data_IF_771499386510
#
_entry.id   IF_771499386510
#
_cell.length_a   1.000
_cell.length_b   1.000
_cell.length_c   1.000
_cell.angle_alpha   90.00
_cell.angle_beta   90.00
_cell.angle_gamma   90.00
#
_symmetry.space_group_name_H-M   'P 1'
#
loop_
_entity.id
_entity.type
_entity.pdbx_description
1 polymer ?
#
# COMPACT_ATOMS: atom_id res chain seq x y z
N UNK A 1 45.46 39.66 43.98
CA UNK A 1 45.60 38.93 44.59
C UNK A 1 44.76 37.25 43.47
N UNK A 2 45.66 36.24 43.98
CA UNK A 2 45.56 35.14 43.37
C UNK A 2 45.07 35.05 41.82
N UNK A 3 45.10 34.45 40.34
CA UNK A 3 45.52 33.47 40.15
C UNK A 3 44.67 32.46 39.86
N UNK A 4 44.73 32.02 38.84
CA UNK A 4 44.35 30.19 38.56
C UNK A 4 42.76 29.75 38.22
N UNK A 5 42.92 28.64 36.80
CA UNK A 5 42.35 28.21 36.47
C UNK A 5 40.95 27.88 36.76
N UNK A 6 39.85 27.68 35.73
CA UNK A 6 40.50 25.89 34.71
C UNK A 6 39.29 24.62 35.79
N UNK A 7 38.61 24.64 34.77
CA UNK A 7 37.87 23.10 34.76
C UNK A 7 37.27 22.96 36.20
N UNK A 8 35.80 22.05 36.31
CA UNK A 8 34.85 21.46 36.91
C UNK A 8 33.93 21.12 36.04
N UNK A 9 33.80 19.66 35.87
CA UNK A 9 33.64 18.30 35.73
C UNK A 9 32.46 18.02 37.10
N UNK A 10 31.45 17.26 36.64
CA UNK A 10 31.12 16.24 37.04
C UNK A 10 30.20 16.34 38.25
N UNK A 11 29.29 15.61 38.65
CA UNK A 11 28.84 14.49 39.95
C UNK A 11 27.47 15.71 40.37
N UNK A 12 26.22 15.34 41.11
CA UNK A 12 25.74 13.50 40.89
C UNK A 12 24.06 14.13 41.38
N UNK A 13 22.88 13.41 40.40
CA UNK A 13 21.61 13.08 41.08
C UNK A 13 21.50 13.66 42.44
N UNK A 14 20.22 13.87 42.80
CA UNK A 14 18.78 13.64 43.73
C UNK A 14 17.93 13.93 43.24
N UNK A 15 17.00 13.00 43.19
CA UNK A 15 15.61 12.68 42.71
C UNK A 15 14.77 13.69 44.05
N UNK A 16 13.79 13.92 43.79
CA UNK A 16 12.48 13.87 44.11
C UNK A 16 11.04 14.77 45.01
N UNK A 17 10.12 15.29 44.26
CA UNK A 17 8.82 15.49 44.79
C UNK A 17 8.40 17.13 44.59
N UNK A 18 7.64 17.48 43.98
CA UNK A 18 6.04 17.98 44.11
C UNK A 18 6.19 19.59 43.90
N UNK A 19 5.82 19.57 42.25
CA UNK A 19 5.44 21.17 42.30
C UNK A 19 4.64 21.21 40.82
N UNK A 20 3.57 21.02 40.71
CA UNK A 20 2.46 21.22 39.77
C UNK A 20 2.49 22.89 39.73
N UNK A 21 3.55 22.72 38.80
CA UNK A 21 3.09 24.40 37.81
C UNK A 21 2.35 24.49 36.75
N UNK A 22 0.96 24.34 36.20
CA UNK A 22 0.58 24.06 34.78
C UNK A 22 1.43 25.56 34.30
N UNK A 23 1.68 25.49 33.30
CA UNK A 23 1.88 26.87 31.95
C UNK A 23 1.48 25.94 30.50
N UNK A 24 0.19 25.93 30.26
CA UNK A 24 -0.45 25.32 29.29
C UNK A 24 0.28 26.29 27.79
N UNK A 25 0.99 25.65 27.02
CA UNK A 25 1.83 25.62 25.97
C UNK A 25 1.90 24.05 25.06
N UNK A 26 0.81 24.29 24.28
CA UNK A 26 0.82 22.78 23.62
C UNK A 26 2.22 22.95 22.88
N UNK A 27 3.44 22.11 23.43
CA UNK A 27 4.54 21.71 22.41
C UNK A 27 4.28 20.90 21.45
N UNK A 28 3.71 21.27 19.96
CA UNK A 28 3.40 20.63 18.91
C UNK A 28 5.25 20.22 18.83
N UNK A 29 4.84 18.55 19.30
CA UNK A 29 6.04 17.71 19.16
C UNK A 29 6.01 17.19 17.60
N UNK A 30 6.24 17.81 17.00
CA UNK A 30 6.51 17.79 15.44
C UNK A 30 7.08 16.09 14.60
N UNK A 31 6.17 15.12 15.25
CA UNK A 31 7.19 13.67 14.58
C UNK A 31 8.10 13.18 13.60
N UNK A 32 8.97 13.48 13.69
CA UNK A 32 9.92 12.82 12.72
C UNK A 32 9.06 11.75 12.57
N UNK A 33 8.64 11.26 11.25
CA UNK A 33 8.83 9.46 11.50
C UNK A 33 10.33 9.25 10.71
N UNK A 34 11.23 8.50 11.83
CA UNK A 34 12.47 7.80 12.07
C UNK A 34 11.63 6.50 11.08
N UNK A 35 12.47 6.04 9.96
CA UNK A 35 12.61 5.09 9.55
C UNK A 35 13.00 3.94 10.58
N UNK A 36 12.13 3.43 11.41
CA UNK A 36 12.76 2.44 11.98
C UNK A 36 13.46 1.14 11.60
N UNK A 37 14.80 1.39 11.76
CA UNK A 37 15.85 -0.14 11.34
C UNK A 37 15.03 -1.17 12.11
N UNK A 38 14.29 -2.03 11.70
CA UNK A 38 13.57 -3.07 11.83
C UNK A 38 15.52 -4.22 11.56
N UNK A 39 15.90 -4.74 12.91
CA UNK A 39 16.65 -5.49 13.30
C UNK A 39 16.53 -6.68 13.89
N UNK A 40 16.89 -8.17 12.98
CA UNK A 40 16.46 -9.21 13.43
C UNK A 40 17.74 -10.07 14.13
N UNK A 41 17.95 -10.53 15.07
CA UNK A 41 19.16 -11.57 15.14
C UNK A 41 18.66 -12.79 14.81
N UNK A 42 19.81 -13.42 14.01
CA UNK A 42 19.85 -14.96 12.63
C UNK A 42 20.02 -16.12 14.31
N UNK A 43 19.20 -16.97 13.69
CA UNK A 43 18.45 -18.17 14.66
C UNK A 43 18.99 -19.38 13.94
N UNK A 44 19.00 -20.22 14.65
CA UNK A 44 19.51 -21.65 14.50
C UNK A 44 18.90 -21.91 13.09
N UNK A 45 19.19 -22.40 11.93
CA UNK A 45 18.50 -22.61 10.89
C UNK A 45 18.21 -21.78 10.21
N UNK A 46 18.14 -20.56 10.53
CA UNK A 46 17.91 -19.55 9.56
C UNK A 46 18.73 -19.11 7.80
N UNK A 47 18.07 -18.62 7.00
CA UNK A 47 18.65 -18.80 6.08
C UNK A 47 18.48 -17.47 5.33
N UNK A 48 19.39 -16.72 4.57
CA UNK A 48 18.96 -15.48 3.89
C UNK A 48 17.52 -15.99 3.11
N UNK A 49 17.35 -16.87 2.65
CA UNK A 49 16.39 -17.30 1.73
C UNK A 49 14.94 -17.57 2.36
N UNK A 50 15.03 -17.96 3.97
CA UNK A 50 13.92 -18.51 4.81
C UNK A 50 13.79 -16.55 5.46
N UNK A 51 14.74 -16.32 5.77
CA UNK A 51 14.19 -14.85 6.35
C UNK A 51 13.90 -13.82 5.24
N UNK A 52 14.30 -13.61 3.68
CA UNK A 52 13.95 -13.01 2.38
C UNK A 52 12.28 -13.12 2.35
N UNK A 53 12.12 -14.51 2.89
CA UNK A 53 10.85 -15.18 2.69
C UNK A 53 9.89 -14.49 3.39
N UNK A 54 10.79 -14.21 4.71
CA UNK A 54 9.73 -14.27 6.33
C UNK A 54 9.23 -12.73 6.33
N UNK A 55 9.80 -12.11 5.66
CA UNK A 55 10.14 -10.37 5.52
C UNK A 55 9.59 -10.04 4.35
N UNK A 56 9.04 -10.33 3.19
CA UNK A 56 8.63 -10.31 2.13
C UNK A 56 9.67 -9.64 1.07
N UNK A 57 10.64 -9.93 1.02
CA UNK A 57 11.81 -9.65 0.24
C UNK A 57 12.52 -10.84 -0.23
N UNK A 58 13.88 -10.35 -0.61
CA UNK A 58 14.39 -10.93 -2.05
C UNK A 58 16.14 -11.35 -1.14
N UNK A 59 17.00 -12.30 -1.53
CA UNK A 59 18.15 -12.48 -0.90
C UNK A 59 18.92 -11.33 -1.71
N UNK A 60 18.41 -10.95 -2.33
CA UNK A 60 19.80 -10.36 -3.17
C UNK A 60 19.39 -8.87 -2.42
N UNK A 61 18.74 -8.38 -2.13
CA UNK A 61 18.30 -7.21 -1.25
C UNK A 61 18.70 -7.32 -0.46
N UNK A 62 18.05 -8.27 0.94
CA UNK A 62 18.88 -8.41 1.79
C UNK A 62 20.17 -8.57 2.20
N UNK A 63 20.77 -9.19 1.03
CA UNK A 63 22.60 -8.76 0.82
C UNK A 63 23.16 -7.41 0.57
N UNK A 64 22.04 -6.84 -0.20
CA UNK A 64 22.35 -5.04 -0.31
C UNK A 64 22.09 -4.41 0.90
N UNK A 65 21.56 -4.30 1.26
CA UNK A 65 20.80 -3.73 2.57
C UNK A 65 21.84 -3.54 3.88
N UNK A 66 22.26 -4.87 3.62
CA UNK A 66 23.31 -5.67 5.14
C UNK A 66 25.09 -5.38 4.27
N UNK A 67 25.13 -4.97 3.04
CA UNK A 67 26.19 -5.26 2.76
C UNK A 67 27.15 -6.78 2.85
N UNK A 68 26.50 -7.17 2.43
CA UNK A 68 26.92 -9.08 2.27
C UNK A 68 27.34 -9.10 0.87
N UNK A 69 28.43 -9.87 0.70
CA UNK A 69 29.01 -10.43 -0.41
C UNK A 69 28.94 -11.57 -0.73
N UNK A 70 28.54 -12.41 -0.06
CA UNK A 70 28.06 -13.90 0.27
C UNK A 70 26.47 -14.26 0.51
N UNK A 71 26.41 -15.44 0.52
CA UNK A 71 24.65 -15.98 1.25
C UNK A 71 24.95 -16.45 2.55
N UNK A 72 26.54 -16.49 2.99
CA UNK A 72 26.51 -17.11 4.17
C UNK A 72 26.25 -15.72 5.56
N UNK A 73 25.52 -16.37 6.00
CA UNK A 73 25.06 -15.94 7.62
C UNK A 73 25.36 -16.60 8.89
N UNK A 74 25.66 -16.00 10.09
CA UNK A 74 26.20 -16.41 11.13
C UNK A 74 25.09 -16.30 12.30
N UNK A 75 24.56 -17.67 12.69
CA UNK A 75 23.86 -17.27 14.32
C UNK A 75 24.28 -16.16 15.16
N UNK A 76 23.25 -15.44 15.40
CA UNK A 76 23.80 -14.72 16.58
C UNK A 76 24.07 -13.09 15.92
N UNK A 77 24.18 -13.04 14.45
CA UNK A 77 24.56 -12.28 13.76
C UNK A 77 23.48 -11.31 13.44
N UNK A 78 23.04 -10.02 14.36
CA UNK A 78 21.87 -8.86 13.38
C UNK A 78 21.82 -8.58 11.67
N UNK A 79 20.83 -8.77 11.53
CA UNK A 79 20.25 -9.17 10.21
C UNK A 79 19.46 -7.95 9.94
N UNK A 80 19.72 -6.36 9.40
CA UNK A 80 19.08 -5.61 8.90
C UNK A 80 18.04 -6.48 7.95
N UNK A 81 16.43 -6.36 8.21
CA UNK A 81 15.27 -6.32 7.03
C UNK A 81 14.27 -5.41 6.65
N UNK A 82 14.18 -5.39 5.58
CA UNK A 82 13.06 -4.49 5.40
C UNK A 82 11.99 -4.20 6.33
N UNK A 83 12.39 -3.04 7.30
CA UNK A 83 10.84 -2.97 7.94
C UNK A 83 9.17 -3.03 7.10
N UNK A 84 8.92 -4.42 7.03
CA UNK A 84 7.42 -4.79 7.18
C UNK A 84 6.94 -4.54 7.92
N UNK A 85 6.43 -3.32 8.78
CA UNK A 85 6.09 -2.20 8.87
C UNK A 85 5.91 -1.17 7.12
N UNK A 86 5.10 -2.25 6.75
CA UNK A 86 3.67 -1.75 5.45
C UNK A 86 3.30 -0.27 6.84
N UNK A 87 3.59 1.14 6.65
CA UNK A 87 3.15 1.79 6.99
C UNK A 87 1.74 1.48 6.90
N UNK A 88 1.11 1.60 7.96
CA UNK A 88 0.08 0.90 8.41
C UNK A 88 -0.78 2.02 7.15
N UNK A 89 -1.58 1.19 6.21
CA UNK A 89 -2.01 1.94 4.91
C UNK A 89 -2.97 3.23 5.53
N UNK A 90 -2.13 4.68 5.14
CA UNK A 90 -3.56 5.69 5.69
C UNK A 90 -4.60 5.52 4.83
N UNK A 91 -5.77 5.95 5.14
CA UNK A 91 -7.29 6.11 4.62
C UNK A 91 -6.88 7.92 4.28
N UNK A 92 -6.72 8.41 3.62
CA UNK A 92 -6.65 9.18 2.65
C UNK A 92 -7.82 10.08 2.32
N UNK A 93 -8.46 11.02 3.09
CA UNK A 93 -9.57 11.51 2.86
C UNK A 93 -9.27 12.68 1.85
N UNK A 94 -10.22 12.47 0.15
CA UNK A 94 -10.02 13.39 -0.78
C UNK A 94 -11.40 14.49 -0.91
N UNK A 95 -11.38 15.60 -1.11
CA UNK A 95 -12.46 16.74 -1.38
C UNK A 95 -12.39 16.73 -2.52
N UNK A 96 -12.18 15.80 -3.21
CA UNK A 96 -12.37 16.49 -4.91
C UNK A 96 -10.72 16.06 -5.54
N UNK A 97 -10.71 16.20 -7.12
CA UNK A 97 -9.88 16.31 -7.93
C UNK A 97 -9.84 17.05 -9.09
N UNK A 98 -8.84 18.12 -9.39
CA UNK A 98 -9.37 19.09 -10.65
C UNK A 98 -8.26 19.11 -11.75
N UNK A 99 -8.72 19.38 -12.61
CA UNK A 99 -7.95 19.79 -14.11
C UNK A 99 -7.11 20.90 -13.69
N UNK A 100 -7.24 21.69 -13.15
CA UNK A 100 -6.97 23.31 -13.11
C UNK A 100 -6.18 23.78 -11.37
N UNK A 101 -5.14 23.98 -11.28
CA UNK A 101 -4.98 24.10 -9.70
C UNK A 101 -5.64 25.60 -9.16
N UNK A 102 -6.36 26.19 -9.71
CA UNK A 102 -6.90 27.29 -9.89
C UNK A 102 -8.16 26.85 -8.89
N UNK A 103 -8.80 25.96 -9.41
CA UNK A 103 -9.99 25.05 -9.18
C UNK A 103 -9.78 24.47 -7.73
N UNK A 104 -8.75 23.67 -7.80
CA UNK A 104 -8.22 23.24 -6.06
C UNK A 104 -7.95 23.83 -5.33
N UNK A 105 -7.17 25.21 -5.53
CA UNK A 105 -7.00 26.17 -4.53
C UNK A 105 -8.14 26.91 -4.03
N UNK A 106 -9.25 27.21 -4.86
CA UNK A 106 -10.39 27.78 -4.40
C UNK A 106 -11.27 26.91 -3.41
N UNK A 107 -11.14 25.53 -3.96
CA UNK A 107 -12.13 23.86 -2.94
C UNK A 107 -11.50 24.06 -1.53
N UNK A 108 -9.84 24.03 -1.38
CA UNK A 108 -9.07 24.39 0.06
C UNK A 108 -9.58 25.67 0.55
N UNK A 109 -9.35 26.72 -0.39
CA UNK A 109 -10.11 27.94 0.86
C UNK A 109 -11.84 27.59 1.00
N UNK A 110 -12.76 27.10 0.66
CA UNK A 110 -13.73 26.69 0.88
C UNK A 110 -13.62 25.60 2.36
N UNK A 111 -13.06 25.05 1.80
CA UNK A 111 -12.74 23.71 3.18
C UNK A 111 -12.58 24.85 4.35
N UNK A 112 -11.45 25.04 4.17
CA UNK A 112 -10.52 26.20 5.29
C UNK A 112 -12.06 26.97 5.89
N UNK A 113 -12.99 27.77 5.42
CA UNK A 113 -13.44 28.65 5.52
C UNK A 113 -14.75 27.93 6.21
N UNK A 114 -14.68 26.26 6.30
CA UNK A 114 -15.48 25.62 6.62
C UNK A 114 -15.08 24.94 8.22
N UNK A 115 -13.83 24.98 8.49
CA UNK A 115 -12.72 24.80 9.32
C UNK A 115 -12.21 23.18 9.24
N UNK A 116 -12.42 22.84 7.88
CA UNK A 116 -11.75 22.12 7.57
C UNK A 116 -10.27 21.77 6.73
N UNK A 117 -9.50 21.36 7.58
CA UNK A 117 -7.70 21.31 6.96
C UNK A 117 -7.45 21.02 5.80
N UNK A 118 -7.51 21.40 4.44
CA UNK A 118 -6.53 20.46 3.21
C UNK A 118 -5.93 20.82 2.58
N UNK A 119 -5.10 20.33 1.94
CA UNK A 119 -3.85 20.77 1.17
C UNK A 119 -4.48 20.09 -0.48
N UNK A 120 -3.38 20.54 -1.61
CA UNK A 120 -3.57 20.61 -2.83
C UNK A 120 -2.29 19.18 -2.93
N UNK A 121 -2.15 18.25 -3.98
CA UNK A 121 -1.52 17.01 -4.29
C UNK A 121 -1.90 16.97 -5.38
N UNK A 122 -0.10 16.88 -6.28
CA UNK A 122 -0.20 16.74 -7.55
C UNK A 122 0.11 15.30 -7.91
N UNK A 123 -0.80 14.57 -8.96
CA UNK A 123 -0.79 13.64 -10.07
C UNK A 123 -1.19 13.86 -10.95
N UNK A 124 -0.24 12.87 -11.84
CA UNK A 124 -0.05 12.97 -13.16
C UNK A 124 -0.73 11.51 -13.68
N UNK A 125 -1.65 11.65 -14.13
CA UNK A 125 -2.12 10.23 -14.82
C UNK A 125 -2.47 10.96 -16.31
N UNK A 126 -2.02 9.68 -16.79
CA UNK A 126 -1.62 9.75 -18.16
C UNK A 126 -1.42 10.60 -19.12
N UNK A 127 0.10 10.96 -18.32
CA UNK A 127 0.33 12.41 -18.88
C UNK A 127 0.07 13.93 -18.54
N UNK A 128 -1.44 13.40 -18.23
CA UNK A 128 -2.17 14.81 -17.52
C UNK A 128 -2.01 15.19 -15.77
N UNK A 129 -1.66 16.73 -15.40
CA UNK A 129 -1.40 16.45 -13.84
C UNK A 129 -3.12 16.97 -13.65
N UNK A 130 -3.37 16.34 -12.49
CA UNK A 130 -4.34 16.58 -11.72
C UNK A 130 -3.84 17.16 -10.52
N UNK A 131 -4.98 18.02 -9.78
CA UNK A 131 -4.15 18.69 -8.40
C UNK A 131 -5.57 18.10 -7.36
N UNK A 132 -5.35 17.65 -6.82
CA UNK A 132 -6.27 16.76 -5.87
C UNK A 132 -6.13 17.27 -4.13
N UNK A 133 -7.28 17.29 -3.92
CA UNK A 133 -7.67 17.67 -2.33
C UNK A 133 -7.42 17.20 -1.47
N UNK A 134 -6.00 16.60 -0.64
CA UNK A 134 -6.19 15.90 0.52
C UNK A 134 -6.87 16.94 2.11
N UNK A 135 -7.93 16.09 2.88
CA UNK A 135 -8.32 16.89 3.82
C UNK A 135 -7.89 15.81 4.74
N UNK A 136 -7.39 14.90 4.98
CA UNK A 136 -6.84 14.05 5.87
C UNK A 136 -5.98 12.68 5.52
N UNK A 137 -5.06 12.25 6.42
CA UNK A 137 -4.59 11.06 6.68
C UNK A 137 -4.51 10.11 8.15
N UNK A 138 -5.45 8.93 7.58
CA UNK A 138 -6.00 8.74 8.76
C UNK A 138 -5.41 7.03 9.47
N UNK A 139 -4.85 6.05 10.18
CA UNK A 139 -4.82 5.39 10.19
C UNK A 139 -5.86 4.40 10.65
N UNK A 140 -6.79 4.70 11.44
CA UNK A 140 -8.31 4.06 11.47
C UNK A 140 -9.11 4.42 10.32
N UNK A 141 -9.72 3.32 10.01
CA UNK A 141 -11.21 3.60 9.05
C UNK A 141 -12.52 4.92 9.24
N UNK A 142 -12.41 4.53 10.81
CA UNK A 142 -13.62 4.87 11.31
C UNK A 142 -13.18 6.06 11.44
N UNK A 143 -12.00 6.91 11.39
CA UNK A 143 -11.55 8.39 11.59
C UNK A 143 -11.74 9.29 10.27
N UNK A 144 -11.44 8.47 9.28
CA UNK A 144 -11.51 8.46 7.87
C UNK A 144 -13.13 8.68 7.05
N UNK A 145 -13.84 7.53 7.99
CA UNK A 145 -15.13 8.27 7.42
C UNK A 145 -15.75 9.27 8.26
N UNK A 146 -15.61 9.84 9.75
CA UNK A 146 -16.47 10.94 10.35
C UNK A 146 -15.41 12.17 9.65
N UNK A 147 -13.96 11.96 8.74
CA UNK A 147 -13.79 13.26 8.42
C UNK A 147 -14.63 13.20 7.03
N UNK A 148 -14.95 12.35 6.62
CA UNK A 148 -15.36 12.39 4.88
C UNK A 148 -17.09 12.76 5.43
N UNK A 149 -17.41 12.24 6.22
CA UNK A 149 -18.94 12.86 6.65
C UNK A 149 -18.97 14.44 7.11
N UNK A 150 -18.17 14.73 7.67
CA UNK A 150 -17.85 16.10 8.18
C UNK A 150 -17.66 16.94 6.31
N UNK A 151 -16.91 16.64 5.83
CA UNK A 151 -16.81 17.08 4.19
C UNK A 151 -18.31 17.02 3.60
N UNK A 152 -18.74 15.81 3.20
CA UNK A 152 -20.46 15.90 2.75
C UNK A 152 -20.58 17.08 3.08
N UNK A 153 -21.40 17.00 4.83
CA UNK A 153 -22.67 17.67 5.49
C UNK A 153 -21.78 19.30 4.81
N UNK A 154 -20.70 19.46 4.75
CA UNK A 154 -20.25 20.72 4.56
C UNK A 154 -20.47 21.40 3.02
N UNK A 155 -21.34 20.31 2.16
CA UNK A 155 -21.66 20.28 0.80
C UNK A 155 -21.00 20.16 -0.17
N UNK A 156 -19.93 19.39 0.46
CA UNK A 156 -18.60 18.43 -0.74
C UNK A 156 -19.21 16.61 -0.87
N UNK A 157 -19.96 16.89 -1.81
CA UNK A 157 -20.81 15.61 -2.16
C UNK A 157 -19.75 14.93 -2.97
N UNK A 158 -19.01 15.27 -3.51
CA UNK A 158 -17.56 14.53 -4.20
C UNK A 158 -16.60 14.16 -3.56
N UNK A 159 -16.49 14.11 -2.32
CA UNK A 159 -15.39 13.56 -1.52
C UNK A 159 -15.80 11.89 -1.79
N UNK A 160 -14.21 11.45 -1.05
CA UNK A 160 -14.48 10.15 -0.55
C UNK A 160 -13.13 10.16 -0.07
N UNK A 161 -13.03 8.63 0.60
CA UNK A 161 -11.20 8.37 1.20
C UNK A 161 -10.59 7.88 0.33
N UNK A 162 -9.47 7.95 -0.20
CA UNK A 162 -8.64 6.81 -0.94
C UNK A 162 -8.28 5.93 0.74
N UNK A 163 -8.36 4.15 -0.14
CA UNK A 163 -7.38 3.68 1.02
C UNK A 163 -6.31 3.03 0.48
N UNK A 164 -5.17 3.70 0.26
CA UNK A 164 -3.56 3.00 -0.55
C UNK A 164 -3.60 1.47 0.67
N UNK A 165 -4.53 1.06 0.60
CA UNK A 165 -4.47 -0.83 1.12
C UNK A 165 -3.35 -0.93 0.17
N UNK A 166 -2.68 -1.79 0.19
CA UNK A 166 -1.73 -2.52 -0.26
C UNK A 166 -2.62 -3.39 -1.07
N UNK A 167 -2.10 -3.34 -2.28
CA UNK A 167 -3.27 -4.16 -3.15
C UNK A 167 -3.31 -5.36 -2.67
N UNK A 168 -4.49 -6.26 -1.98
CA UNK A 168 -3.76 -7.77 -1.35
C UNK A 168 -5.37 -8.13 -1.99
N UNK A 169 -5.26 -9.17 -3.12
CA UNK A 169 -5.74 -9.75 -3.68
C UNK A 169 -5.51 -11.02 -2.71
N UNK A 170 -5.96 -11.36 -1.56
CA UNK A 170 -5.71 -12.77 -0.99
C UNK A 170 -4.16 -12.12 -0.43
N UNK A 171 -3.90 -11.54 0.05
CA UNK A 171 -2.59 -11.23 0.64
C UNK A 171 -0.92 -11.04 -0.53
N UNK A 172 -1.73 -11.81 -2.01
CA UNK A 172 -0.56 -11.62 -2.81
C UNK A 172 -0.18 -10.31 -3.44
N UNK A 173 1.45 -9.85 -3.26
CA UNK A 173 1.45 -8.86 -3.81
C UNK A 173 2.56 -9.40 -4.65
N UNK A 174 3.14 -8.37 -6.00
CA UNK A 174 4.33 -7.94 -6.56
C UNK A 174 5.96 -8.37 -6.06
N UNK A 175 6.23 -9.29 -6.54
CA UNK A 175 7.28 -9.80 -5.12
C UNK A 175 7.35 -11.19 -4.51
N UNK A 176 6.32 -11.57 -4.48
CA UNK A 176 5.95 -13.01 -4.02
C UNK A 176 6.05 -13.81 -5.02
N UNK A 177 6.08 -15.12 -4.13
CA UNK A 177 6.47 -16.58 -4.78
C UNK A 177 5.54 -16.87 -5.12
N UNK A 178 5.78 -18.28 -6.07
CA UNK A 178 4.80 -19.26 -6.02
C UNK A 178 4.07 -20.39 -5.03
N UNK A 179 5.16 -20.20 -4.10
CA UNK A 179 4.57 -20.84 -2.59
C UNK A 179 3.55 -19.93 -1.98
N UNK A 180 3.68 -18.70 -2.41
CA UNK A 180 2.98 -17.86 -1.57
C UNK A 180 1.30 -17.73 -1.80
N UNK A 181 1.20 -17.81 -3.23
CA UNK A 181 -0.36 -18.49 -4.39
C UNK A 181 -0.61 -19.08 -3.73
N UNK A 182 -0.02 -21.00 -3.35
CA UNK A 182 -0.65 -21.93 -2.98
C UNK A 182 -1.04 -21.61 -1.91
N UNK A 183 -0.59 -20.56 -0.42
CA UNK A 183 -1.09 -20.50 0.30
C UNK A 183 -2.24 -20.00 0.78
N UNK A 184 -2.39 -19.39 -0.38
CA UNK A 184 -3.37 -18.17 -0.57
C UNK A 184 -4.71 -18.53 -1.22
N UNK A 185 -4.26 -19.28 -2.25
CA UNK A 185 -5.62 -19.81 -3.35
C UNK A 185 -5.79 -21.65 -3.06
N UNK A 186 -4.97 -21.95 -2.21
CA UNK A 186 -5.64 -23.23 -2.66
C UNK A 186 -4.55 -24.02 -3.09
N UNK A 187 -4.52 -25.25 -3.43
CA UNK A 187 -3.70 -26.54 -4.40
C UNK A 187 -4.26 -26.53 -5.69
N UNK A 188 -4.11 -26.05 -6.74
CA UNK A 188 -5.17 -26.15 -8.20
C UNK A 188 -5.20 -27.97 -8.45
N UNK A 189 -6.48 -27.91 -9.03
CA UNK A 189 -6.45 -29.15 -10.13
C UNK A 189 -5.34 -29.50 -10.57
N UNK A 190 -5.07 -28.77 -11.21
CA UNK A 190 -3.83 -28.54 -12.30
C UNK A 190 -3.38 -27.31 -12.76
N UNK A 191 -2.15 -27.59 -13.36
CA UNK A 191 -1.37 -26.05 -13.58
C UNK A 191 -0.81 -26.38 -15.07
N UNK A 192 -0.86 -25.21 -15.89
CA UNK A 192 -0.16 -24.85 -16.86
C UNK A 192 1.04 -23.74 -17.25
N UNK A 193 2.21 -24.36 -17.40
CA UNK A 193 3.03 -23.54 -17.68
C UNK A 193 3.55 -22.94 -19.36
N UNK A 194 3.82 -22.19 -19.22
CA UNK A 194 4.13 -21.62 -20.83
C UNK A 194 5.43 -20.15 -21.09
N UNK A 195 6.39 -20.41 -21.06
CA UNK A 195 7.22 -19.76 -21.04
C UNK A 195 7.52 -18.57 -19.35
N UNK A 196 6.88 -17.44 -19.29
CA UNK A 196 7.32 -17.05 -17.88
C UNK A 196 5.81 -16.72 -17.18
N UNK A 197 4.89 -17.40 -17.75
CA UNK A 197 3.84 -17.35 -17.10
C UNK A 197 2.86 -18.53 -16.82
N UNK A 198 2.36 -19.39 -15.70
CA UNK A 198 1.89 -19.77 -15.25
C UNK A 198 0.51 -20.07 -14.79
N UNK A 199 -0.38 -20.88 -15.19
CA UNK A 199 -2.09 -20.54 -15.37
C UNK A 199 -2.19 -21.48 -14.42
N UNK A 200 -2.97 -21.05 -12.87
CA UNK A 200 -3.80 -22.27 -12.31
C UNK A 200 -5.29 -22.50 -12.23
N UNK A 201 -5.30 -23.71 -12.50
CA UNK A 201 -7.29 -24.07 -12.39
C UNK A 201 -7.98 -24.78 -11.23
N UNK A 202 -8.56 -24.05 -10.58
CA UNK A 202 -9.19 -24.62 -9.80
C UNK A 202 -10.82 -25.20 -9.95
N UNK A 203 -11.08 -25.08 -11.31
CA UNK A 203 -12.37 -25.65 -11.80
C UNK A 203 -11.94 -25.93 -12.94
N UNK A 204 -13.18 -27.19 -13.63
CA UNK A 204 -12.63 -27.64 -15.20
C UNK A 204 -13.02 -27.10 -16.01
N UNK A 205 -13.17 -25.52 -15.70
CA UNK A 205 -13.32 -24.84 -16.72
C UNK A 205 -12.07 -23.11 -16.40
N UNK A 206 -11.51 -23.11 -17.41
CA UNK A 206 -10.80 -21.48 -16.81
C UNK A 206 -9.61 -21.63 -16.13
N UNK A 207 -8.45 -21.16 -16.46
CA UNK A 207 -7.62 -20.33 -15.37
C UNK A 207 -8.27 -19.10 -14.43
N UNK A 208 -7.93 -20.01 -12.79
CA UNK A 208 -8.45 -19.20 -12.27
C UNK A 208 -7.33 -18.13 -11.53
N UNK A 209 -6.16 -18.50 -11.99
CA UNK A 209 -5.16 -17.41 -11.47
C UNK A 209 -4.10 -17.83 -12.65
N UNK A 210 -3.87 -16.35 -13.13
CA UNK A 210 -2.61 -16.36 -14.29
C UNK A 210 -1.32 -15.51 -13.72
N UNK A 211 -0.18 -16.24 -13.45
CA UNK A 211 1.04 -15.16 -13.17
C UNK A 211 2.05 -15.31 -14.05
N UNK A 212 2.52 -14.56 -13.88
CA UNK A 212 3.87 -13.73 -14.58
C UNK A 212 4.72 -13.63 -13.77
N UNK A 213 6.11 -14.40 -13.78
CA UNK A 213 7.19 -14.34 -13.16
C UNK A 213 8.92 -13.85 -13.85
N UNK A 214 9.24 -12.92 -12.96
CA UNK A 214 10.67 -13.05 -13.67
C UNK A 214 11.25 -14.03 -13.80
N UNK A 215 11.99 -14.51 -14.56
CA UNK A 215 12.89 -15.53 -15.23
C UNK A 215 13.90 -15.72 -14.27
N UNK A 216 14.47 -14.44 -13.72
CA UNK A 216 16.10 -14.51 -13.09
C UNK A 216 15.62 -14.68 -11.53
N UNK A 217 14.49 -14.14 -10.98
CA UNK A 217 14.38 -14.00 -10.02
C UNK A 217 13.41 -14.69 -9.23
N UNK A 218 12.75 -15.65 -10.04
CA UNK A 218 11.71 -16.43 -9.88
C UNK A 218 9.98 -15.61 -9.23
N UNK A 219 10.19 -14.39 -9.17
CA UNK A 219 9.04 -13.49 -8.21
C UNK A 219 8.30 -13.70 -9.17
N UNK A 220 6.75 -13.29 -8.45
CA UNK A 220 5.75 -12.41 -9.43
C UNK A 220 6.25 -11.41 -9.99
N UNK A 221 5.53 -10.58 -11.07
CA UNK A 221 6.29 -9.53 -11.91
C UNK A 221 4.48 -9.04 -11.86
N UNK A 222 3.22 -9.79 -12.31
CA UNK A 222 1.64 -9.55 -12.56
C UNK A 222 1.22 -10.79 -11.90
N UNK A 223 0.25 -10.82 -11.44
CA UNK A 223 -1.06 -11.72 -11.26
C UNK A 223 -2.41 -11.15 -11.76
N UNK A 224 -3.05 -11.95 -12.47
CA UNK A 224 -4.39 -12.01 -13.32
C UNK A 224 -5.24 -12.69 -12.20
N UNK A 225 -6.41 -12.74 -12.05
CA UNK A 225 -7.17 -13.38 -11.35
C UNK A 225 -9.01 -12.83 -11.91
N UNK A 226 -9.21 -14.30 -12.07
CA UNK A 226 -10.74 -14.85 -12.81
C UNK A 226 -11.81 -15.02 -11.69
N UNK A 227 -12.36 -13.99 -11.09
CA UNK A 227 -12.99 -14.83 -10.08
C UNK A 227 -14.28 -15.85 -9.67
N UNK A 228 -14.80 -16.16 -11.34
CA UNK A 228 -15.74 -16.97 -11.77
C UNK A 228 -14.97 -18.44 -11.79
N UNK A 229 -13.21 -18.40 -12.02
CA UNK A 229 -13.16 -19.55 -11.59
C UNK A 229 -12.29 -20.25 -10.63
N UNK A 230 -12.55 -19.45 -10.15
CA UNK A 230 -12.10 -20.12 -8.54
C UNK A 230 -13.26 -20.42 -7.34
N UNK A 231 -12.69 -20.98 -6.38
CA UNK A 231 -13.52 -21.69 -5.40
C UNK A 231 -13.53 -21.09 -4.25
N UNK A 232 -13.18 -20.23 -3.86
CA UNK A 232 -12.89 -18.67 -3.22
C UNK A 232 -13.92 -17.63 -3.28
N UNK A 233 -14.46 -17.22 -2.24
CA UNK A 233 -15.42 -16.06 -2.27
C UNK A 233 -14.49 -15.07 -1.70
N UNK A 234 -13.38 -14.86 -1.25
CA UNK A 234 -13.12 -13.64 -0.30
C UNK A 234 -12.21 -12.64 -1.74
N UNK A 235 -12.75 -12.88 -3.04
CA UNK A 235 -12.16 -12.10 -3.85
C UNK A 235 -13.49 -11.40 -4.48
N UNK A 236 -13.37 -10.25 -4.50
CA UNK A 236 -14.35 -9.50 -5.39
C UNK A 236 -14.93 -9.56 -6.36
N UNK A 237 -16.02 -10.15 -6.21
CA UNK A 237 -17.10 -10.41 -7.40
C UNK A 237 -18.06 -9.54 -8.44
N UNK A 238 -18.17 -8.45 -7.85
CA UNK A 238 -19.06 -7.27 -8.45
C UNK A 238 -18.39 -5.47 -7.98
N UNK A 239 -18.64 -4.85 -8.83
CA UNK A 239 -18.16 -3.43 -9.23
C UNK A 239 -18.51 -2.47 -7.56
N UNK A 240 -19.10 -2.65 -7.53
CA UNK A 240 -19.90 -2.03 -6.22
C UNK A 240 -18.72 -2.51 -4.68
N UNK A 241 -18.38 -3.76 -4.56
CA UNK A 241 -17.60 -4.43 -3.86
C UNK A 241 -16.08 -3.77 -3.91
N UNK A 242 -15.50 -3.33 -4.86
CA UNK A 242 -14.61 -3.17 -5.57
C UNK A 242 -14.01 -2.20 -5.38
N UNK A 243 -15.40 -0.69 -5.54
CA UNK A 243 -15.55 0.62 -4.95
C UNK A 243 -15.53 0.51 -3.60
N UNK A 244 -16.14 -0.18 -2.63
CA UNK A 244 -16.37 -0.55 -1.27
C UNK A 244 -14.76 -0.39 -0.57
N UNK A 245 -14.06 -1.63 -1.34
CA UNK A 245 -12.50 -1.77 -1.21
C UNK A 245 -11.47 -0.82 -0.99
N UNK A 246 -11.44 -0.48 -3.10
CA UNK A 246 -10.14 0.22 -3.19
C UNK A 246 -10.90 1.32 -3.65
N UNK A 247 -12.10 2.14 -3.10
CA UNK A 247 -12.49 3.23 -3.43
C UNK A 247 -13.07 3.87 -4.84
N UNK A 248 -12.97 4.54 -5.40
CA UNK A 248 -13.21 5.30 -6.40
C UNK A 248 -11.65 4.99 -7.50
N UNK A 249 -12.09 4.85 -8.97
CA UNK A 249 -10.93 4.40 -9.93
C UNK A 249 -10.07 5.83 -10.05
N UNK A 250 -8.80 5.77 -10.27
CA UNK A 250 -7.75 6.82 -10.74
C UNK A 250 -8.17 7.06 -12.12
N UNK A 251 -8.97 5.97 -12.89
CA UNK A 251 -9.42 6.00 -14.34
C UNK A 251 -10.16 4.92 -14.70
N UNK A 252 -11.57 5.33 -15.36
CA UNK A 252 -12.26 4.54 -15.85
C UNK A 252 -12.57 4.63 -17.41
N UNK A 253 -12.52 3.54 -18.06
CA UNK A 253 -12.38 3.48 -19.46
C UNK A 253 -13.23 2.81 -20.15
N UNK A 254 -14.21 3.03 -20.73
CA UNK A 254 -14.90 1.68 -21.54
C UNK A 254 -13.79 1.54 -22.50
N UNK A 255 -14.09 0.01 -22.42
CA UNK A 255 -12.86 -0.91 -23.63
C UNK A 255 -13.67 -1.66 -24.14
N UNK A 256 -13.32 -2.47 -25.45
CA UNK A 256 -14.13 -3.40 -26.08
C UNK A 256 -13.46 -4.28 -25.78
N UNK A 257 -14.77 -5.59 -24.90
CA UNK A 257 -14.57 -7.03 -24.82
C UNK A 257 -15.13 -7.71 -25.74
N UNK A 258 -15.32 -9.14 -25.15
CA UNK A 258 -15.29 -10.31 -25.82
C UNK A 258 -16.26 -10.22 -26.74
N UNK A 259 -16.25 -10.47 -28.25
CA UNK A 259 -16.82 -10.16 -29.70
C UNK A 259 -16.39 -8.45 -29.79
N UNK A 260 -17.74 -7.34 -29.59
CA UNK A 260 -17.55 -6.03 -29.63
C UNK A 260 -18.28 -5.59 -28.38
N UNK A 261 -18.31 -6.39 -27.82
CA UNK A 261 -19.13 -5.65 -26.27
C UNK A 261 -18.58 -4.45 -26.05
N UNK A 262 -19.07 -3.37 -25.08
CA UNK A 262 -18.50 -2.46 -24.61
C UNK A 262 -18.14 -2.83 -22.87
N UNK A 263 -17.48 -2.79 -22.28
CA UNK A 263 -17.15 -3.26 -20.51
C UNK A 263 -16.13 -1.87 -20.12
N UNK A 264 -16.24 -2.00 -19.06
CA UNK A 264 -15.68 -0.49 -18.45
C UNK A 264 -14.42 -1.32 -17.67
N UNK A 265 -13.20 -0.19 -17.75
CA UNK A 265 -11.69 -1.03 -17.38
C UNK A 265 -11.42 0.60 -15.91
N UNK A 266 -11.50 -0.09 -14.78
CA UNK A 266 -11.23 0.74 -13.75
C UNK A 266 -9.65 0.47 -13.16
N UNK A 267 -8.93 1.56 -13.48
CA UNK A 267 -7.64 1.71 -12.87
C UNK A 267 -7.22 2.12 -11.19
N UNK A 268 -6.45 1.68 -10.50
CA UNK A 268 -5.83 1.90 -9.54
C UNK A 268 -4.49 2.16 -9.54
N UNK A 269 -4.29 2.80 -9.08
CA UNK A 269 -2.47 3.46 -8.69
C UNK A 269 -2.26 3.11 -6.86
N UNK A 270 -1.72 2.19 -6.55
CA UNK A 270 -1.28 1.47 -5.10
C UNK A 270 -0.26 1.19 -4.60
N UNK A 271 0.51 2.48 -4.18
CA UNK A 271 1.88 2.12 -3.67
C UNK A 271 3.12 1.45 -4.56
N UNK A 272 3.28 2.04 -5.63
CA UNK A 272 4.45 1.17 -6.26
C UNK A 272 3.75 -0.16 -7.11
N UNK A 273 2.46 -0.28 -7.32
CA UNK A 273 1.43 -1.07 -8.06
C UNK A 273 0.64 -0.40 -8.93
N UNK A 274 -0.17 -1.50 -9.88
CA UNK A 274 -1.04 -1.16 -10.41
C UNK A 274 -2.17 -1.92 -10.55
N UNK A 275 -3.55 -1.91 -10.19
CA UNK A 275 -4.62 -2.82 -10.22
C UNK A 275 -5.21 -2.11 -11.48
N UNK A 276 -5.96 -3.20 -12.19
CA UNK A 276 -6.47 -3.03 -13.22
C UNK A 276 -7.91 -3.51 -12.96
N UNK A 277 -9.08 -3.36 -12.69
CA UNK A 277 -10.07 -4.42 -12.89
C UNK A 277 -11.27 -4.25 -14.29
N UNK A 278 -11.53 -5.06 -14.71
CA UNK A 278 -12.36 -5.10 -16.05
C UNK A 278 -13.86 -5.82 -15.86
N UNK A 279 -14.82 -4.71 -15.63
CA UNK A 279 -16.14 -4.76 -15.22
C UNK A 279 -16.70 -5.78 -16.82
N UNK A 280 -17.45 -6.57 -16.78
CA UNK A 280 -18.43 -6.98 -17.66
C UNK A 280 -19.61 -6.37 -18.81
N UNK A 281 -19.89 -6.18 -19.59
CA UNK A 281 -20.64 -5.85 -20.51
C UNK A 281 -22.39 -5.45 -19.41
N UNK A 282 -22.45 -6.03 -18.35
CA UNK A 282 -23.27 -5.94 -17.36
C UNK A 282 -23.41 -4.65 -16.45
N UNK A 283 -22.39 -3.85 -16.74
CA UNK A 283 -21.53 -2.97 -15.37
C UNK A 283 -21.38 -3.46 -14.27
N UNK A 284 -21.51 -4.76 -13.58
CA UNK A 284 -21.81 -5.08 -12.35
C UNK A 284 -20.18 -5.76 -12.26
N UNK A 285 -20.67 -6.82 -13.11
CA UNK A 285 -19.56 -8.62 -12.79
C UNK A 285 -18.11 -7.56 -12.62
N UNK A 286 -16.94 -8.47 -12.49
CA UNK A 286 -15.89 -8.08 -12.20
C UNK A 286 -15.24 -9.62 -13.22
N UNK A 287 -15.19 -9.37 -14.32
CA UNK A 287 -14.02 -10.51 -15.73
C UNK A 287 -12.98 -10.70 -14.91
N UNK A 288 -12.24 -10.16 -14.26
CA UNK A 288 -10.82 -10.13 -14.31
C UNK A 288 -10.43 -8.96 -13.10
N UNK A 289 -9.51 -9.38 -12.52
CA UNK A 289 -8.36 -8.03 -11.69
C UNK A 289 -6.93 -8.72 -12.13
N UNK A 290 -6.24 -7.68 -12.33
CA UNK A 290 -4.86 -7.53 -12.64
C UNK A 290 -4.13 -6.38 -12.15
N UNK A 291 -2.84 -7.21 -11.19
CA UNK A 291 -2.12 -6.32 -10.20
C UNK A 291 -0.63 -6.88 -11.18
N UNK A 292 0.04 -5.14 -11.55
CA UNK A 292 1.32 -5.11 -11.84
C UNK A 292 2.09 -3.96 -11.37
N UNK A 293 3.08 -4.17 -11.56
CA UNK A 293 4.36 -3.34 -11.08
C UNK A 293 4.11 -1.70 -11.28
N UNK A 294 3.81 -0.77 -10.89
CA UNK A 294 3.57 0.35 -11.75
C UNK A 294 5.34 0.46 -12.05
N UNK A 295 5.62 0.99 -13.37
CA UNK A 295 6.92 1.02 -13.81
C UNK A 295 7.49 2.52 -13.52
#
# INVERSE_FOLDING_TARGET
MKKFKQFMQIIVSTMLIGGVLSFGGSFHAESYVQAEENHVVIKKGDTLYSLAKKYGTTVEELKEINKFSSHTIYVGQELLVPSTTLSEPLYIVMAGSFSSKKNADKRVVLLKKKGIDAVVVNRVIKDQTYYRIQAGAYSKKENAEKQLTLIKNAGITDAYFMNPMPLNIKEVTIGNTYNNLIDQFGVPNFSEEQMNTLSLYYQNEGAGVRVQFNMKTGLVEQLQIYPEFLLIDDIPRGKKKIIEMYGHPDSLEEVTCYETATCEKLTYQLDGNQLTVQIDRDGDVVQFLELIRFP
#
